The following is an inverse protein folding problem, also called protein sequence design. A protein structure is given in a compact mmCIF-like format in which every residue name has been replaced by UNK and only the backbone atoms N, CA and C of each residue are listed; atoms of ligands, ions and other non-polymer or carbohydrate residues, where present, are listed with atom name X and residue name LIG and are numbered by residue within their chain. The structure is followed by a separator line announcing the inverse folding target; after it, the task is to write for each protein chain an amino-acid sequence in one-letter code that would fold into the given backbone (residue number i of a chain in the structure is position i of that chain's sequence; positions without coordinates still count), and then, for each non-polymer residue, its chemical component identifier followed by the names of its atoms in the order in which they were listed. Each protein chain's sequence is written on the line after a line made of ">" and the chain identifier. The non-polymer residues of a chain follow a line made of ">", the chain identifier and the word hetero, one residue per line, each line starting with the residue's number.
data_IF_127797039385
#
_entry.id   IF_127797039385
#
_cell.length_a   1.000
_cell.length_b   1.000
_cell.length_c   1.000
_cell.angle_alpha   90.00
_cell.angle_beta   90.00
_cell.angle_gamma   90.00
#
_symmetry.space_group_name_H-M   'P 1'
#
loop_
_entity.id
_entity.type
_entity.pdbx_description
1 polymer ?
#
# COMPACT_ATOMS: atom_id res chain seq x y z
N UNK A 1 69.59 29.84 -17.74
CA UNK A 1 68.05 30.13 -16.53
C UNK A 1 67.18 28.84 -16.99
N UNK A 2 66.97 27.82 -15.82
CA UNK A 2 66.22 26.47 -16.14
C UNK A 2 64.88 26.44 -15.27
N UNK A 3 63.57 26.91 -16.08
CA UNK A 3 62.75 26.61 -14.93
C UNK A 3 62.29 25.33 -14.34
N UNK A 4 62.47 25.49 -13.11
CA UNK A 4 62.06 24.23 -12.43
C UNK A 4 60.33 23.78 -13.03
N UNK A 5 60.48 22.87 -13.89
CA UNK A 5 59.06 22.56 -13.75
C UNK A 5 58.34 21.81 -12.68
N UNK A 6 57.18 22.68 -12.14
CA UNK A 6 56.52 22.14 -10.87
C UNK A 6 56.56 20.54 -11.27
N UNK A 7 56.20 19.48 -10.11
CA UNK A 7 55.33 18.24 -10.55
C UNK A 7 53.98 18.35 -10.31
N UNK A 8 53.77 17.91 -11.08
CA UNK A 8 52.09 17.94 -11.00
C UNK A 8 51.18 17.56 -10.47
N UNK A 9 50.39 18.67 -9.51
CA UNK A 9 49.72 18.72 -8.65
C UNK A 9 48.79 17.49 -8.36
N UNK A 10 48.91 16.84 -7.28
CA UNK A 10 48.33 15.76 -6.72
C UNK A 10 46.79 16.15 -6.77
N UNK A 11 46.49 15.47 -7.42
CA UNK A 11 44.56 15.76 -7.43
C UNK A 11 44.30 14.41 -6.43
N UNK A 12 44.22 15.33 -5.43
CA UNK A 12 43.78 14.61 -4.08
C UNK A 12 42.27 13.71 -4.59
N UNK A 13 41.68 12.49 -4.64
CA UNK A 13 40.52 11.95 -4.83
C UNK A 13 39.74 11.88 -3.65
N UNK A 14 38.52 12.49 -4.68
CA UNK A 14 37.66 12.52 -2.99
C UNK A 14 37.98 13.59 -2.26
N UNK A 15 37.83 14.47 -2.05
CA UNK A 15 37.69 15.26 -1.03
C UNK A 15 35.95 15.20 -0.83
N UNK A 16 35.13 14.95 0.11
CA UNK A 16 34.42 14.16 0.68
C UNK A 16 33.43 15.49 0.60
N UNK A 17 32.43 15.57 0.03
CA UNK A 17 31.58 16.69 0.09
C UNK A 17 30.97 16.55 1.77
N UNK A 18 30.46 17.11 2.13
CA UNK A 18 30.36 17.30 4.02
C UNK A 18 28.99 17.79 4.07
N UNK A 19 27.84 17.08 3.39
CA UNK A 19 26.28 17.85 3.31
C UNK A 19 26.20 17.79 4.72
N UNK A 20 25.95 19.31 5.30
CA UNK A 20 24.86 19.05 6.81
C UNK A 20 23.96 18.94 6.92
N UNK A 21 23.75 18.78 8.36
CA UNK A 21 22.37 18.21 8.65
C UNK A 21 21.13 19.04 8.53
N UNK A 22 20.11 18.66 8.12
CA UNK A 22 18.67 18.44 8.03
C UNK A 22 18.54 19.98 9.48
N UNK A 23 18.04 21.28 8.82
CA UNK A 23 17.41 21.75 9.80
C UNK A 23 16.47 21.21 11.07
N UNK A 24 16.00 21.51 11.82
CA UNK A 24 15.10 20.87 12.78
C UNK A 24 13.47 20.93 12.14
N UNK A 25 13.58 22.41 11.61
CA UNK A 25 11.81 22.72 10.87
C UNK A 25 12.27 22.02 9.86
N UNK A 26 13.29 21.59 8.89
CA UNK A 26 12.99 20.71 7.61
C UNK A 26 12.63 19.04 8.16
N UNK A 27 13.25 18.87 9.38
CA UNK A 27 13.41 17.30 9.64
C UNK A 27 12.00 17.12 10.37
N UNK A 28 11.60 17.72 11.15
CA UNK A 28 9.93 17.91 11.88
C UNK A 28 8.97 17.88 10.43
N UNK A 29 8.92 18.79 9.42
CA UNK A 29 7.86 18.77 8.63
C UNK A 29 8.05 17.30 7.42
N UNK A 30 9.55 16.89 7.29
CA UNK A 30 9.73 15.76 6.53
C UNK A 30 9.16 14.39 7.14
N UNK A 31 9.06 14.29 8.60
CA UNK A 31 8.63 13.45 9.35
C UNK A 31 6.69 13.32 9.04
N UNK A 32 6.64 14.18 9.25
CA UNK A 32 5.02 14.52 9.59
C UNK A 32 4.21 13.96 7.58
N UNK A 33 5.07 14.77 7.09
CA UNK A 33 4.67 14.23 5.85
C UNK A 33 5.11 12.85 5.53
N UNK A 34 5.96 12.23 5.83
CA UNK A 34 6.28 10.69 5.85
C UNK A 34 5.15 10.04 6.21
N UNK A 35 4.98 10.65 7.57
CA UNK A 35 3.62 9.67 8.56
C UNK A 35 2.43 10.24 7.35
N UNK A 36 2.09 11.21 7.67
CA UNK A 36 0.46 11.35 6.34
C UNK A 36 0.50 10.74 5.11
N UNK A 37 1.75 11.10 4.63
CA UNK A 37 1.37 10.63 2.98
C UNK A 37 1.68 9.18 3.30
N UNK A 38 2.01 8.09 3.98
CA UNK A 38 2.20 6.79 3.60
C UNK A 38 1.17 6.20 4.18
N UNK A 39 0.42 7.05 5.27
CA UNK A 39 -0.82 6.50 5.82
C UNK A 39 -1.90 6.87 4.49
N UNK A 40 -1.87 7.42 3.86
CA UNK A 40 -2.96 7.58 2.90
C UNK A 40 -2.60 7.07 1.29
N UNK A 41 -1.67 6.82 1.09
CA UNK A 41 -0.51 6.03 0.03
C UNK A 41 -1.35 4.37 0.48
N UNK A 42 -1.09 3.68 1.66
CA UNK A 42 -1.24 2.84 1.85
C UNK A 42 -2.87 2.55 2.15
N UNK A 43 -3.91 3.87 2.43
CA UNK A 43 -4.98 3.47 2.51
C UNK A 43 -6.10 3.32 0.71
N UNK A 44 -5.10 4.40 0.23
CA UNK A 44 -5.24 4.17 -1.36
C UNK A 44 -4.73 2.25 -1.91
N UNK A 45 -3.88 1.84 -1.83
CA UNK A 45 -3.19 0.51 -1.70
C UNK A 45 -4.26 0.05 -1.40
N UNK A 46 -4.80 -0.63 0.18
CA UNK A 46 -6.05 -1.65 0.30
C UNK A 46 -6.86 -1.67 -0.11
N UNK A 47 -7.31 -0.21 -0.97
CA UNK A 47 -8.87 -0.26 -1.14
C UNK A 47 -7.99 -0.65 -3.15
N UNK A 48 -7.67 -0.38 -3.57
CA UNK A 48 -7.06 -0.69 -5.12
C UNK A 48 -6.99 -2.77 -4.54
N UNK A 49 -6.29 -2.75 -3.99
CA UNK A 49 -5.50 -4.62 -3.81
C UNK A 49 -6.79 -5.21 -3.08
N UNK A 50 -7.92 -5.16 -2.39
CA UNK A 50 -9.16 -5.36 -2.33
C UNK A 50 -10.10 -5.63 -3.37
N UNK A 51 -9.71 -4.76 -4.31
CA UNK A 51 -10.80 -4.39 -5.29
C UNK A 51 -10.17 -5.25 -6.39
N UNK A 52 -8.93 -5.31 -6.82
CA UNK A 52 -7.78 -6.51 -7.76
C UNK A 52 -8.27 -7.77 -7.14
N UNK A 53 -8.10 -8.21 -5.94
CA UNK A 53 -8.24 -9.51 -5.87
C UNK A 53 -9.77 -9.71 -5.85
N UNK A 54 -10.89 -9.34 -5.27
CA UNK A 54 -11.89 -9.76 -5.85
C UNK A 54 -12.32 -9.36 -7.42
N UNK A 55 -11.70 -8.63 -8.41
CA UNK A 55 -11.85 -8.74 -9.41
C UNK A 55 -11.44 -9.92 -10.14
N UNK A 56 -10.39 -10.64 -9.49
CA UNK A 56 -9.50 -11.15 -9.37
C UNK A 56 -10.33 -12.78 -9.43
N UNK A 57 -11.01 -12.75 -8.17
CA UNK A 57 -11.68 -13.99 -7.48
C UNK A 57 -12.93 -14.13 -8.36
N UNK A 58 -13.50 -13.17 -8.87
CA UNK A 58 -14.56 -12.92 -9.81
C UNK A 58 -14.67 -13.55 -11.56
N UNK A 59 -13.14 -12.86 -12.01
CA UNK A 59 -12.30 -13.10 -13.00
C UNK A 59 -12.68 -14.92 -13.24
N UNK A 60 -11.65 -15.07 -12.30
CA UNK A 60 -11.06 -16.41 -12.22
C UNK A 60 -12.36 -17.58 -12.40
N UNK A 61 -13.44 -17.29 -11.36
CA UNK A 61 -14.74 -18.14 -11.55
C UNK A 61 -15.37 -18.17 -12.86
N UNK A 62 -15.24 -16.80 -13.53
CA UNK A 62 -16.01 -17.04 -14.64
C UNK A 62 -15.21 -18.01 -15.90
N UNK A 63 -13.47 -17.63 -15.55
CA UNK A 63 -12.97 -18.20 -16.86
C UNK A 63 -13.50 -19.55 -16.13
N UNK A 64 -13.28 -19.89 -15.42
CA UNK A 64 -13.04 -21.33 -14.81
C UNK A 64 -14.20 -22.09 -15.34
N UNK A 65 -15.42 -21.22 -15.33
CA UNK A 65 -16.59 -21.71 -15.81
C UNK A 65 -16.82 -22.04 -17.27
N UNK A 66 -16.30 -20.92 -17.42
CA UNK A 66 -16.43 -20.92 -19.01
C UNK A 66 -15.45 -21.86 -19.80
N UNK A 67 -14.74 -22.52 -19.55
CA UNK A 67 -13.98 -23.52 -19.43
C UNK A 67 -14.45 -25.06 -19.01
N UNK A 68 -15.27 -25.12 -17.90
CA UNK A 68 -16.04 -26.12 -17.64
C UNK A 68 -17.13 -26.51 -18.51
N UNK A 69 -17.84 -25.66 -18.87
CA UNK A 69 -18.89 -25.40 -19.29
C UNK A 69 -19.52 -26.23 -20.21
N UNK A 70 -18.41 -26.67 -21.23
CA UNK A 70 -19.01 -28.39 -22.23
C UNK A 70 -19.16 -29.34 -21.90
N UNK A 71 -18.39 -29.59 -20.32
CA UNK A 71 -18.45 -30.47 -19.56
C UNK A 71 -18.98 -30.92 -18.77
N UNK A 72 -20.03 -30.01 -17.84
CA UNK A 72 -20.82 -30.39 -17.11
C UNK A 72 -22.29 -29.80 -16.99
N UNK A 73 -22.84 -30.69 -17.39
CA UNK A 73 -24.48 -30.60 -17.94
C UNK A 73 -25.41 -30.03 -16.79
N UNK A 74 -24.63 -29.41 -15.93
CA UNK A 74 -25.53 -28.58 -14.51
C UNK A 74 -25.29 -27.27 -14.64
N UNK A 75 -26.36 -26.96 -14.62
CA UNK A 75 -26.81 -25.04 -14.53
C UNK A 75 -26.30 -24.29 -13.50
N UNK A 76 -25.35 -24.83 -12.59
CA UNK A 76 -24.89 -24.60 -11.66
C UNK A 76 -23.69 -23.28 -11.49
N UNK A 77 -24.10 -21.96 -11.25
CA UNK A 77 -23.24 -20.93 -12.01
C UNK A 77 -22.67 -20.63 -10.04
N UNK A 78 -21.26 -20.58 -10.33
CA UNK A 78 -20.91 -20.08 -8.68
C UNK A 78 -20.84 -18.75 -8.50
N UNK A 79 -20.71 -17.84 -9.66
CA UNK A 79 -20.35 -16.48 -9.95
C UNK A 79 -22.34 -15.90 -9.54
N UNK A 80 -23.20 -16.82 -9.47
CA UNK A 80 -24.55 -15.59 -9.93
C UNK A 80 -25.09 -16.08 -8.01
N UNK A 81 -24.55 -16.65 -7.36
CA UNK A 81 -24.28 -17.15 -5.72
C UNK A 81 -23.87 -15.84 -5.42
N UNK A 82 -22.82 -15.22 -5.43
CA UNK A 82 -22.03 -14.12 -4.96
C UNK A 82 -22.41 -13.24 -5.45
N UNK A 83 -23.37 -13.10 -6.78
CA UNK A 83 -24.14 -11.72 -7.15
C UNK A 83 -25.33 -11.55 -6.23
N UNK A 84 -26.13 -13.10 -6.08
CA UNK A 84 -27.22 -13.07 -5.27
C UNK A 84 -27.13 -12.38 -3.61
N UNK A 85 -25.74 -12.62 -2.71
CA UNK A 85 -25.05 -12.81 -1.88
C UNK A 85 -25.26 -10.92 -1.49
N UNK A 86 -24.91 -9.78 -3.09
CA UNK A 86 -24.88 -8.81 -3.01
C UNK A 86 -26.38 -8.01 -3.41
N UNK A 87 -27.31 -8.83 -3.87
CA UNK A 87 -28.36 -8.34 -3.90
C UNK A 87 -28.72 -8.05 -5.22
N UNK A 88 -27.49 -8.74 -6.17
CA UNK A 88 -27.55 -8.28 -7.87
C UNK A 88 -27.94 -9.49 -8.68
N UNK A 89 -29.09 -9.42 -9.50
CA UNK A 89 -29.37 -10.45 -10.59
C UNK A 89 -28.21 -10.57 -11.83
N UNK A 90 -28.21 -11.94 -11.53
CA UNK A 90 -27.13 -12.42 -12.59
C UNK A 90 -26.92 -11.38 -13.71
N UNK A 91 -27.74 -11.29 -14.80
CA UNK A 91 -28.04 -10.22 -15.83
C UNK A 91 -27.14 -8.98 -15.77
N UNK A 92 -26.86 -8.72 -14.17
CA UNK A 92 -26.41 -6.84 -13.75
C UNK A 92 -24.73 -7.65 -13.51
N UNK A 93 -24.04 -8.69 -13.87
CA UNK A 93 -22.59 -9.21 -13.40
C UNK A 93 -21.66 -7.91 -13.65
N UNK A 94 -22.24 -7.68 -14.98
CA UNK A 94 -21.25 -6.49 -15.12
C UNK A 94 -21.18 -5.01 -14.78
N UNK A 95 -21.83 -5.10 -13.54
CA UNK A 95 -22.07 -3.73 -13.12
C UNK A 95 -21.36 -4.21 -11.97
N UNK A 96 -21.49 -5.19 -11.33
CA UNK A 96 -20.19 -5.58 -9.88
C UNK A 96 -19.05 -5.28 -10.41
N UNK A 97 -19.00 -6.26 -11.60
CA UNK A 97 -17.33 -5.70 -12.51
C UNK A 97 -16.91 -4.34 -12.69
N UNK A 98 -18.31 -3.60 -12.79
CA UNK A 98 -17.97 -1.82 -12.92
C UNK A 98 -16.88 -1.40 -11.60
N UNK A 99 -18.05 -1.69 -10.66
CA UNK A 99 -17.88 -1.20 -9.27
C UNK A 99 -16.32 -1.52 -9.08
N UNK A 100 -16.24 -2.30 -9.16
CA UNK A 100 -14.63 -2.97 -8.81
C UNK A 100 -13.76 -2.55 -9.62
N UNK A 101 -13.83 -2.44 -11.07
CA UNK A 101 -12.67 -1.44 -12.00
C UNK A 101 -12.64 0.26 -11.32
N UNK A 102 -13.43 0.93 -11.05
CA UNK A 102 -14.22 1.97 -10.51
C UNK A 102 -13.32 2.06 -9.29
N UNK A 103 -13.76 1.20 -7.87
CA UNK A 103 -12.90 0.99 -7.00
C UNK A 103 -11.68 0.88 -6.93
N UNK A 104 -10.99 0.38 -8.07
CA UNK A 104 -9.33 0.25 -8.43
C UNK A 104 -8.81 1.29 -8.68
N UNK A 105 -9.72 2.43 -9.11
CA UNK A 105 -9.01 3.52 -10.28
C UNK A 105 -9.47 4.78 -8.89
N UNK A 106 -10.20 4.59 -8.06
CA UNK A 106 -10.55 5.57 -7.13
C UNK A 106 -9.19 5.11 -5.84
N UNK A 107 -8.83 4.10 -5.75
CA UNK A 107 -7.95 3.30 -5.11
C UNK A 107 -6.51 4.13 -5.68
N UNK A 108 -6.23 4.10 -7.20
CA UNK A 108 -5.10 4.58 -7.47
C UNK A 108 -5.04 6.11 -7.24
N UNK A 109 -6.21 6.73 -7.55
CA UNK A 109 -6.22 8.43 -6.96
C UNK A 109 -5.97 8.79 -5.41
N UNK A 110 -6.38 8.25 -4.83
CA UNK A 110 -6.04 7.99 -3.62
C UNK A 110 -4.43 7.51 -2.64
N UNK A 111 -3.85 6.65 -3.45
CA UNK A 111 -2.33 7.01 -3.85
C UNK A 111 -1.49 7.94 -4.48
N UNK A 112 -1.69 8.00 -5.66
CA UNK A 112 -1.33 9.26 -6.31
C UNK A 112 -1.64 10.84 -5.34
N UNK A 113 -2.86 11.16 -4.78
CA UNK A 113 -3.24 11.66 -3.45
C UNK A 113 -1.73 11.50 -2.31
N UNK A 114 -1.78 11.04 -1.77
CA UNK A 114 -0.94 10.59 -0.82
C UNK A 114 0.78 10.98 -1.39
N UNK A 115 1.10 10.50 -2.20
CA UNK A 115 2.55 11.19 -2.86
C UNK A 115 2.24 12.28 -3.43
N UNK A 116 1.61 13.03 -3.49
CA UNK A 116 1.28 15.00 -3.91
C UNK A 116 1.10 15.08 -2.55
N UNK A 117 0.69 14.69 -1.39
CA UNK A 117 0.61 15.65 0.10
C UNK A 117 2.03 15.38 0.38
N UNK A 118 2.86 14.39 0.27
CA UNK A 118 4.14 14.33 1.04
C UNK A 118 4.47 15.03 0.21
N UNK A 119 4.69 15.39 -1.19
CA UNK A 119 5.44 16.55 -2.13
C UNK A 119 5.28 17.69 -1.23
N UNK A 120 4.00 18.31 -1.46
CA UNK A 120 3.28 19.31 -1.33
C UNK A 120 4.07 19.96 0.65
N UNK A 121 4.08 19.02 1.16
CA UNK A 121 4.51 19.33 2.85
C UNK A 121 5.77 19.69 2.81
N UNK A 122 6.47 18.58 1.79
CA UNK A 122 8.02 18.65 2.13
C UNK A 122 8.58 20.49 0.96
N UNK A 123 8.00 20.46 0.16
CA UNK A 123 8.11 21.64 -0.62
C UNK A 123 8.01 23.15 0.12
N UNK A 124 6.94 23.15 1.42
CA UNK A 124 6.69 24.59 1.77
C UNK A 124 8.02 24.24 2.87
N UNK A 125 9.33 23.65 2.94
CA UNK A 125 10.23 24.19 3.83
C UNK A 125 11.64 24.36 3.29
N UNK A 126 11.76 24.68 2.16
CA UNK A 126 12.89 24.40 0.82
C UNK A 126 13.57 23.25 0.88
N UNK A 127 13.07 21.97 0.83
CA UNK A 127 13.61 20.37 0.54
C UNK A 127 14.18 20.86 -1.29
N UNK A 128 15.32 21.02 -1.44
CA UNK A 128 16.04 20.58 -2.55
C UNK A 128 15.55 19.64 -3.77
N UNK A 129 14.82 18.91 -3.49
CA UNK A 129 13.81 17.83 -4.59
C UNK A 129 13.41 16.92 -4.00
N UNK A 130 12.02 17.96 -3.94
CA UNK A 130 11.03 17.19 -2.89
C UNK A 130 10.23 16.10 -3.88
N UNK A 131 9.94 16.45 -5.09
CA UNK A 131 9.62 14.69 -5.69
C UNK A 131 10.26 13.36 -5.41
N UNK A 132 11.78 14.09 -6.07
CA UNK A 132 12.46 12.85 -6.10
C UNK A 132 12.30 11.80 -4.17
N UNK A 133 12.54 12.59 -3.17
CA UNK A 133 12.45 12.45 -2.11
C UNK A 133 11.08 11.29 -2.00
N UNK A 134 9.92 12.38 -2.45
CA UNK A 134 8.42 11.67 -2.29
C UNK A 134 8.40 10.16 -3.40
N UNK A 135 9.01 10.09 -4.02
CA UNK A 135 9.46 8.83 -5.41
C UNK A 135 9.85 7.86 -4.33
N UNK A 136 11.42 8.19 -4.24
CA UNK A 136 12.59 7.00 -3.84
C UNK A 136 11.92 7.08 -2.77
N UNK A 137 10.89 7.47 -1.41
CA UNK A 137 10.34 6.76 -0.05
C UNK A 137 8.98 6.13 -0.47
N UNK A 138 8.22 6.57 -1.08
CA UNK A 138 6.97 5.74 -1.69
C UNK A 138 7.41 4.56 -2.22
N UNK A 139 8.83 4.59 -3.44
CA UNK A 139 9.51 2.88 -4.24
C UNK A 139 10.11 2.06 -3.04
N UNK A 140 10.87 2.63 -1.75
CA UNK A 140 11.11 1.84 -0.69
C UNK A 140 10.04 0.81 0.24
N UNK A 141 9.27 2.01 0.82
CA UNK A 141 7.81 1.76 1.19
C UNK A 141 6.77 0.56 0.69
N UNK A 142 6.84 0.46 -0.94
CA UNK A 142 5.92 -0.31 -1.46
C UNK A 142 6.34 -1.41 -1.59
N UNK A 143 8.24 -1.80 -2.09
CA UNK A 143 9.12 -2.36 -2.07
C UNK A 143 9.15 -3.33 -0.93
N UNK A 144 9.19 -3.11 0.28
CA UNK A 144 9.46 -3.43 1.50
C UNK A 144 7.65 -3.73 2.09
N UNK A 145 6.76 -3.32 1.48
CA UNK A 145 5.30 -4.01 1.86
C UNK A 145 5.16 -5.37 0.63
N UNK A 146 5.94 -5.58 -0.08
CA UNK A 146 5.42 -6.23 -0.99
C UNK A 146 6.65 -7.49 -0.46
N UNK A 147 7.96 -7.17 0.01
CA UNK A 147 8.44 -8.46 0.99
C UNK A 147 8.07 -8.72 1.80
N UNK A 148 7.45 -7.58 2.46
CA UNK A 148 6.54 -8.36 3.93
C UNK A 148 5.34 -9.17 3.77
N UNK A 149 4.55 -8.38 2.82
CA UNK A 149 3.48 -8.99 2.16
C UNK A 149 3.79 -11.19 1.78
N UNK A 150 5.32 -10.84 1.10
CA UNK A 150 5.54 -12.49 0.99
C UNK A 150 6.10 -13.02 2.11
N UNK A 151 6.45 -12.43 2.94
CA UNK A 151 7.21 -12.75 4.16
C UNK A 151 6.25 -13.45 5.32
N UNK A 152 4.99 -12.76 5.36
CA UNK A 152 4.10 -12.62 6.43
C UNK A 152 2.48 -13.67 5.61
N UNK A 153 2.25 -13.73 4.71
CA UNK A 153 1.38 -14.24 3.72
C UNK A 153 1.13 -16.23 4.32
N UNK A 154 2.56 -16.85 4.56
CA UNK A 154 2.26 -17.83 5.23
C UNK A 154 1.69 -18.03 6.78
N UNK A 155 1.45 -16.33 6.81
CA UNK A 155 1.11 -15.83 8.98
C UNK A 155 -0.72 -15.66 8.39
N UNK A 156 -0.30 -14.62 7.67
CA UNK A 156 -1.50 -14.06 7.19
C UNK A 156 -2.85 -14.97 6.83
N UNK A 157 -2.49 -15.93 5.63
CA UNK A 157 -3.74 -17.20 5.10
C UNK A 157 -4.00 -17.64 6.31
N UNK A 158 -3.51 -18.06 7.60
CA UNK A 158 -4.46 -19.16 8.78
C UNK A 158 -4.81 -18.06 9.35
N UNK A 159 -4.68 -17.26 9.83
CA UNK A 159 -5.62 -16.17 10.40
C UNK A 159 -6.74 -15.74 9.41
N UNK A 160 -6.48 -15.26 8.38
CA UNK A 160 -7.92 -15.12 7.09
C UNK A 160 -8.47 -15.76 6.96
N UNK A 161 -8.37 -17.51 7.17
CA UNK A 161 -9.21 -18.78 7.43
C UNK A 161 -9.86 -18.60 8.51
N UNK A 162 -9.12 -18.02 9.81
CA UNK A 162 -9.41 -18.24 10.71
C UNK A 162 -10.92 -17.10 10.96
N UNK A 163 -10.63 -16.16 10.81
CA UNK A 163 -11.70 -14.95 10.46
C UNK A 163 -13.06 -15.24 9.42
N UNK A 164 -12.65 -15.62 8.54
CA UNK A 164 -13.64 -16.21 7.65
C UNK A 164 -14.19 -16.97 8.20
N UNK A 165 -13.34 -18.24 8.52
CA UNK A 165 -14.35 -19.88 9.09
C UNK A 165 -15.21 -19.08 10.59
N UNK A 166 -14.84 -18.07 11.17
CA UNK A 166 -15.40 -17.82 12.04
C UNK A 166 -17.46 -16.84 11.75
N UNK A 167 -16.77 -15.88 10.63
CA UNK A 167 -17.77 -15.40 10.19
C UNK A 167 -18.60 -16.25 9.29
N UNK A 168 -18.53 -17.50 8.61
CA UNK A 168 -19.52 -18.01 8.08
C UNK A 168 -20.15 -19.31 9.05
N UNK A 169 -19.31 -19.35 10.76
CA UNK A 169 -20.16 -19.74 11.64
C UNK A 169 -21.12 -18.91 11.82
N UNK A 170 -21.07 -17.82 12.68
CA UNK A 170 -21.93 -16.89 13.04
C UNK A 170 -23.43 -16.30 11.88
N UNK A 171 -23.29 -16.66 10.87
CA UNK A 171 -24.48 -17.28 9.68
C UNK A 171 -25.22 -18.35 10.84
N UNK A 172 -24.87 -19.18 10.75
CA UNK A 172 -25.60 -19.95 12.09
C UNK A 172 -26.73 -19.25 12.90
N UNK A 173 -28.13 -19.21 12.92
CA UNK A 173 -28.63 -18.20 13.72
C UNK A 173 -29.02 -18.68 15.26
N UNK A 174 -27.78 -18.77 15.84
CA UNK A 174 -27.83 -19.32 17.37
C UNK A 174 -27.42 -17.50 17.79
N UNK A 175 -27.86 -17.57 19.41
CA UNK A 175 -27.06 -15.84 19.75
C UNK A 175 -25.84 -15.62 20.07
N UNK A 176 -25.45 -16.57 19.62
CA UNK A 176 -23.82 -17.12 19.96
C UNK A 176 -22.79 -16.04 18.81
N UNK A 177 -23.68 -16.16 17.35
CA UNK A 177 -23.31 -15.54 16.38
C UNK A 177 -22.69 -13.73 16.22
N UNK A 178 -24.07 -13.29 17.24
CA UNK A 178 -24.00 -11.54 17.70
C UNK A 178 -22.21 -11.47 18.32
N UNK A 179 -22.31 -12.18 19.58
CA UNK A 179 -21.34 -11.90 20.62
C UNK A 179 -19.75 -12.06 19.82
N UNK A 180 -19.73 -12.81 18.54
CA UNK A 180 -18.51 -13.48 18.43
C UNK A 180 -17.96 -12.47 16.89
N UNK A 181 -19.19 -11.47 16.50
CA UNK A 181 -18.91 -10.70 15.10
C UNK A 181 -18.53 -9.87 16.33
N UNK A 182 -18.90 -9.03 17.55
CA UNK A 182 -17.98 -7.75 18.09
C UNK A 182 -17.30 -8.15 18.56
N UNK A 183 -16.75 -9.23 19.26
CA UNK A 183 -14.93 -9.71 19.12
C UNK A 183 -14.46 -9.81 18.39
N UNK A 184 -14.90 -10.06 17.04
CA UNK A 184 -14.26 -10.08 15.48
C UNK A 184 -13.45 -9.03 14.70
N UNK A 185 -15.03 -7.92 15.05
CA UNK A 185 -14.95 -6.66 14.79
C UNK A 185 -14.13 -5.47 15.55
N UNK A 186 -13.78 -5.74 17.11
CA UNK A 186 -12.93 -5.10 17.85
C UNK A 186 -11.74 -5.63 17.03
N UNK A 187 -11.12 -6.93 16.97
CA UNK A 187 -9.99 -7.21 16.89
C UNK A 187 -9.29 -6.39 15.93
N UNK A 188 -10.26 -6.48 14.76
CA UNK A 188 -9.99 -5.98 13.48
C UNK A 188 -10.08 -4.46 13.25
N UNK A 189 -10.48 -3.44 14.25
CA UNK A 189 -10.16 -2.33 14.41
C UNK A 189 -8.82 -2.23 15.51
N UNK A 190 -8.81 -2.98 16.16
CA UNK A 190 -7.27 -2.47 17.17
C UNK A 190 -6.39 -2.98 16.35
N UNK A 191 -6.64 -3.87 15.15
CA UNK A 191 -5.63 -4.94 14.51
C UNK A 191 -5.33 -3.91 13.26
N UNK A 192 -6.70 -2.70 12.73
CA UNK A 192 -6.55 -1.35 12.03
C UNK A 192 -5.60 -0.08 12.50
N UNK A 193 -5.77 -0.29 13.86
CA UNK A 193 -5.13 1.16 14.22
C UNK A 193 -3.41 0.47 14.76
N UNK A 194 -2.95 -0.84 14.92
CA UNK A 194 -2.08 -0.83 15.61
C UNK A 194 -0.88 -0.54 14.03
N UNK A 195 -1.83 -0.87 12.78
CA UNK A 195 -1.09 -1.61 11.47
C UNK A 195 -0.86 0.62 11.21
N UNK A 196 -1.95 0.64 11.26
CA UNK A 196 -1.46 2.62 10.93
C UNK A 196 -0.90 3.14 11.80
N UNK A 197 -0.61 2.87 12.75
CA UNK A 197 0.60 3.36 13.26
C UNK A 197 2.12 2.76 13.22
N UNK A 198 2.20 1.10 12.61
CA UNK A 198 3.40 0.71 11.92
C UNK A 198 3.73 1.63 10.42
N UNK A 199 2.70 2.03 9.88
CA UNK A 199 2.82 2.82 8.58
C UNK A 199 3.02 3.75 8.62
N UNK A 200 2.57 4.40 9.72
CA UNK A 200 3.47 5.67 9.59
C UNK A 200 4.80 5.82 10.34
N UNK A 201 4.78 5.06 11.46
CA UNK A 201 6.37 5.29 11.51
C UNK A 201 7.07 4.48 10.40
N UNK A 202 6.78 3.80 9.54
CA UNK A 202 7.90 3.21 8.22
C UNK A 202 8.31 4.55 7.42
N UNK A 203 6.93 4.79 6.99
CA UNK A 203 6.45 6.89 6.68
C UNK A 203 7.54 7.68 7.23
N UNK A 204 7.39 7.50 8.36
CA UNK A 204 7.92 8.98 9.01
C UNK A 204 9.60 8.53 9.07
N UNK A 205 10.16 7.16 8.85
CA UNK A 205 11.57 6.77 8.44
C UNK A 205 11.87 6.73 7.06
N UNK A 206 10.87 6.38 5.97
CA UNK A 206 11.37 6.36 4.74
C UNK A 206 11.69 7.96 4.29
N UNK A 207 10.84 8.85 4.55
CA UNK A 207 10.43 10.23 3.97
C UNK A 207 11.68 10.89 4.36
N UNK A 208 12.47 10.20 6.04
CA UNK A 208 13.49 10.97 6.57
C UNK A 208 14.35 10.76 5.96
N UNK A 209 14.65 9.67 5.64
CA UNK A 209 16.19 9.24 5.31
C UNK A 209 16.13 9.12 3.88
N UNK A 210 15.06 9.82 2.92
CA UNK A 210 14.96 9.91 2.11
C UNK A 210 15.72 11.63 1.58
N UNK A 211 15.12 12.09 2.23
CA UNK A 211 15.56 13.72 2.46
C UNK A 211 16.64 14.33 2.74
N UNK A 212 17.09 13.36 3.53
CA UNK A 212 18.87 13.01 4.09
C UNK A 212 19.42 12.91 2.99
N UNK A 213 19.22 11.74 2.31
CA UNK A 213 20.22 10.91 1.33
C UNK A 213 20.41 12.00 -0.01
N UNK A 214 19.11 12.72 -0.60
CA UNK A 214 18.75 13.81 -1.34
C UNK A 214 19.02 15.09 -0.86
N UNK A 215 19.83 15.97 -0.18
CA UNK A 215 20.19 16.76 0.12
C UNK A 215 21.34 17.42 -0.51
N UNK A 216 21.63 18.53 -1.14
CA UNK A 216 22.33 19.09 -1.56
C UNK A 216 23.75 18.95 -1.22
N UNK A 217 24.25 18.78 -1.50
CA UNK A 217 26.65 18.92 -1.66
C UNK A 217 26.53 20.72 -2.08
N UNK A 218 26.88 20.82 -0.48
CA UNK A 218 27.56 22.33 -0.72
C UNK A 218 29.00 22.57 -1.03
#
# INVERSE_FOLDING_TARGET
>A
MSQLSQPPAFAYPNQRVVRPPLPKAQRNRVFIAGAVSNTVLTAGLSIMSLAAILFFIVASMWLIWEFLSPSLSGTYRPVDEMLAAVGLAPEQGWVAVAVLMITMVVGLAVCWAGIWIGKAMIASVGVARPWAVAWSASGILLGTGLIMSSVLSPVAGPLMTVVFSASALSGSGSGAGAESVGIVAAIAILGTLVSIVVYAAAGLLAWWWMAHALRRAE
#
